data_IF_772354977309
#
_entry.id   IF_772354977309
#
_cell.length_a   1.000
_cell.length_b   1.000
_cell.length_c   1.000
_cell.angle_alpha   90.00
_cell.angle_beta   90.00
_cell.angle_gamma   90.00
#
_symmetry.space_group_name_H-M   'P 1'
#
loop_
_entity.id
_entity.type
_entity.pdbx_description
1 polymer ?
#
# COMPACT_ATOMS: atom_id res chain seq x y z
N UNK A 1 -11.87 22.99 35.49
CA UNK A 1 -13.02 22.57 35.20
C UNK A 1 -13.95 21.63 36.16
N UNK A 2 -15.31 21.24 36.61
CA UNK A 2 -15.51 20.47 37.57
C UNK A 2 -16.16 19.47 36.54
N UNK A 3 -15.74 18.15 37.62
CA UNK A 3 -16.09 16.91 36.97
C UNK A 3 -17.17 17.01 35.58
N UNK A 4 -18.43 17.27 36.60
CA UNK A 4 -19.58 17.13 35.82
C UNK A 4 -19.73 17.68 34.60
N UNK A 5 -18.62 18.99 34.30
CA UNK A 5 -19.29 19.65 33.04
C UNK A 5 -18.49 19.38 32.42
N UNK A 6 -16.89 18.73 32.60
CA UNK A 6 -16.12 17.56 31.88
C UNK A 6 -17.35 16.37 31.29
N UNK A 7 -17.71 15.85 31.93
CA UNK A 7 -18.68 14.58 31.93
C UNK A 7 -19.56 15.07 30.71
N UNK A 8 -20.54 16.17 31.01
CA UNK A 8 -21.15 16.89 29.88
C UNK A 8 -20.90 16.94 28.43
N UNK A 9 -19.61 17.56 28.69
CA UNK A 9 -19.01 17.96 27.53
C UNK A 9 -18.53 16.77 26.84
N UNK A 10 -17.88 15.54 26.92
CA UNK A 10 -17.50 14.45 26.88
C UNK A 10 -18.83 14.20 25.59
N UNK A 11 -20.12 13.81 26.69
CA UNK A 11 -21.11 13.50 26.13
C UNK A 11 -21.86 14.55 24.73
N UNK A 12 -21.68 15.57 24.60
CA UNK A 12 -22.34 16.66 23.60
C UNK A 12 -20.90 15.84 22.33
N UNK A 13 -19.79 15.71 22.75
CA UNK A 13 -18.83 15.57 21.79
C UNK A 13 -18.75 14.51 21.33
N UNK A 14 -19.23 13.45 21.86
CA UNK A 14 -19.36 12.24 21.41
C UNK A 14 -20.81 12.13 20.48
N UNK A 15 -21.75 12.60 21.05
CA UNK A 15 -23.08 12.44 20.11
C UNK A 15 -22.88 12.98 18.85
N UNK A 16 -22.45 14.61 18.95
CA UNK A 16 -21.61 15.17 17.83
C UNK A 16 -21.06 14.40 16.77
N UNK A 17 -19.83 13.71 17.11
CA UNK A 17 -19.08 12.72 16.40
C UNK A 17 -19.86 11.47 15.70
N UNK A 18 -20.63 11.29 15.99
CA UNK A 18 -21.23 10.04 15.65
C UNK A 18 -22.49 10.39 14.58
N UNK A 19 -23.16 11.45 15.01
CA UNK A 19 -24.17 11.93 14.00
C UNK A 19 -23.34 12.93 12.80
N UNK A 20 -22.34 13.14 13.13
CA UNK A 20 -21.61 13.76 11.98
C UNK A 20 -21.42 12.62 11.05
N UNK A 21 -20.97 11.37 11.58
CA UNK A 21 -20.22 10.39 10.80
C UNK A 21 -21.70 8.95 10.30
N UNK A 22 -22.94 9.33 10.45
CA UNK A 22 -24.43 8.92 10.50
C UNK A 22 -24.38 9.61 8.79
N UNK A 23 -24.07 10.49 8.52
CA UNK A 23 -24.33 11.61 7.73
C UNK A 23 -23.46 11.07 6.20
N UNK A 24 -22.19 10.80 6.95
CA UNK A 24 -21.31 10.23 5.75
C UNK A 24 -20.91 8.86 5.19
N UNK A 25 -21.41 8.20 6.33
CA UNK A 25 -21.19 6.31 6.52
C UNK A 25 -22.27 5.38 6.11
N UNK A 26 -22.48 4.12 5.59
CA UNK A 26 -23.69 3.67 5.99
C UNK A 26 -23.82 2.24 6.57
N UNK A 27 -22.73 2.81 7.86
CA UNK A 27 -23.34 1.81 8.64
C UNK A 27 -24.41 2.34 9.57
N UNK A 28 -25.26 1.45 10.25
CA UNK A 28 -26.31 1.69 11.41
C UNK A 28 -25.34 1.67 12.45
N UNK A 29 -24.98 3.32 12.74
CA UNK A 29 -24.64 3.24 13.92
C UNK A 29 -25.46 3.35 14.98
N UNK A 30 -25.09 2.65 16.14
CA UNK A 30 -25.94 2.15 17.74
C UNK A 30 -25.99 3.82 18.39
N UNK A 31 -27.02 4.01 18.96
CA UNK A 31 -26.91 4.94 19.85
C UNK A 31 -25.97 4.88 21.39
N UNK A 32 -26.09 4.06 21.94
CA UNK A 32 -25.13 3.81 22.87
C UNK A 32 -23.80 3.96 22.01
N UNK A 33 -23.02 4.21 23.18
CA UNK A 33 -21.46 4.64 22.86
C UNK A 33 -20.33 3.75 23.85
N UNK A 34 -19.19 3.47 23.18
CA UNK A 34 -18.20 3.11 23.64
C UNK A 34 -17.03 3.80 23.58
N UNK A 35 -15.83 3.96 23.94
CA UNK A 35 -14.74 4.55 23.56
C UNK A 35 -13.13 3.92 24.02
N UNK A 36 -12.19 3.79 23.17
CA UNK A 36 -11.03 3.85 23.07
C UNK A 36 -10.33 4.62 23.26
N UNK A 37 -9.52 5.07 24.06
CA UNK A 37 -8.54 6.24 24.64
C UNK A 37 -7.20 5.64 24.43
N UNK A 38 -6.76 6.78 23.79
CA UNK A 38 -5.27 6.79 23.29
C UNK A 38 -4.70 8.30 23.95
N UNK A 39 -4.04 8.41 24.59
CA UNK A 39 -3.27 9.35 25.34
C UNK A 39 -1.82 9.32 24.56
N UNK A 40 -1.31 10.44 23.66
CA UNK A 40 -0.63 10.83 23.31
C UNK A 40 0.80 11.40 24.38
N UNK A 41 1.69 10.44 24.31
CA UNK A 41 3.00 10.36 25.57
C UNK A 41 4.11 11.68 24.64
N UNK A 42 3.45 12.30 23.67
CA UNK A 42 4.81 13.48 23.41
C UNK A 42 4.08 14.53 23.31
N UNK A 43 5.02 15.46 24.57
CA UNK A 43 5.97 16.77 24.12
C UNK A 43 5.65 17.21 22.36
N UNK A 44 4.99 18.16 22.52
CA UNK A 44 4.90 19.25 20.89
C UNK A 44 6.34 19.93 21.13
N UNK A 45 7.08 19.74 21.62
CA UNK A 45 8.25 20.03 21.55
C UNK A 45 8.55 21.45 22.63
N UNK A 46 7.61 21.97 22.87
CA UNK A 46 7.35 23.53 23.98
C UNK A 46 7.34 23.03 25.14
N UNK A 47 7.79 23.79 25.90
CA UNK A 47 8.10 23.93 27.43
C UNK A 47 6.67 23.57 28.09
N UNK A 48 6.15 23.41 29.31
CA UNK A 48 4.75 23.22 30.09
C UNK A 48 4.71 24.30 30.60
N UNK A 49 3.81 25.24 30.40
CA UNK A 49 3.02 26.20 30.99
C UNK A 49 3.07 26.06 32.73
N UNK A 50 3.03 26.97 33.69
CA UNK A 50 2.70 26.32 34.93
C UNK A 50 2.01 26.20 35.60
N UNK A 51 0.52 25.97 34.74
CA UNK A 51 -0.57 25.46 34.73
C UNK A 51 -0.91 24.41 34.37
N UNK A 52 -0.06 23.50 33.71
CA UNK A 52 0.21 22.24 33.26
C UNK A 52 0.56 21.25 33.73
N UNK A 53 -0.03 20.16 33.68
CA UNK A 53 0.64 18.95 34.67
C UNK A 53 0.59 17.97 33.33
N UNK A 54 1.73 16.28 33.73
CA UNK A 54 2.23 15.61 33.09
C UNK A 54 2.09 14.19 34.14
N UNK A 55 1.38 13.51 33.47
CA UNK A 55 1.53 12.15 34.44
C UNK A 55 2.01 10.96 34.10
N UNK A 56 3.51 10.99 34.27
CA UNK A 56 4.49 9.79 33.42
C UNK A 56 4.01 8.41 33.77
N UNK A 57 3.57 8.03 35.06
CA UNK A 57 2.86 6.31 34.91
C UNK A 57 1.68 6.39 33.54
N UNK A 58 1.37 7.39 33.05
CA UNK A 58 0.56 7.05 32.07
C UNK A 58 0.48 5.87 30.99
N UNK A 59 1.81 5.64 30.57
CA UNK A 59 1.98 4.39 29.41
C UNK A 59 1.71 2.96 30.57
N UNK A 60 1.85 2.95 31.86
CA UNK A 60 1.82 2.19 32.53
C UNK A 60 0.10 1.86 33.37
N UNK A 61 -0.36 2.97 33.35
CA UNK A 61 -1.45 3.12 33.92
C UNK A 61 -3.01 2.39 33.06
N UNK A 62 -2.09 2.67 31.43
CA UNK A 62 -3.26 2.30 30.23
C UNK A 62 -2.84 1.30 29.57
N UNK A 63 -2.69 0.27 30.13
CA UNK A 63 -1.95 -1.25 28.98
C UNK A 63 -3.12 -0.70 27.79
N UNK A 64 -2.16 -0.92 26.50
CA UNK A 64 -2.85 -1.32 25.26
C UNK A 64 -3.96 -2.06 24.91
N UNK A 65 -3.66 -2.85 25.95
CA UNK A 65 -4.65 -4.54 25.38
C UNK A 65 -5.99 -4.19 26.59
N UNK A 66 -5.95 -2.86 27.49
CA UNK A 66 -6.89 -2.41 28.10
C UNK A 66 -7.73 -1.87 27.59
N UNK A 67 -7.12 -1.31 26.23
CA UNK A 67 -7.79 0.16 25.49
C UNK A 67 -9.72 -0.03 24.76
N UNK A 68 -10.29 -1.09 25.26
CA UNK A 68 -11.66 -1.84 24.58
C UNK A 68 -12.52 -1.51 25.01
N UNK A 69 -13.31 -0.54 24.39
CA UNK A 69 -14.65 -0.39 25.14
C UNK A 69 -15.33 0.41 26.42
N UNK A 70 -14.51 1.11 26.61
CA UNK A 70 -15.12 1.88 27.83
C UNK A 70 -16.61 2.95 28.14
N UNK A 71 -16.90 2.76 29.16
CA UNK A 71 -17.81 3.58 29.26
C UNK A 71 -17.29 4.88 29.34
N UNK A 72 -18.79 5.59 29.45
CA UNK A 72 -18.78 7.42 29.52
C UNK A 72 -17.69 7.99 30.90
N UNK A 73 -18.73 7.13 31.27
CA UNK A 73 -18.12 7.04 33.55
C UNK A 73 -16.39 6.98 33.61
N UNK A 74 -15.92 5.48 32.89
CA UNK A 74 -14.71 4.83 33.24
C UNK A 74 -14.17 6.10 32.13
N UNK A 75 -14.44 6.40 31.02
CA UNK A 75 -13.73 7.74 30.51
C UNK A 75 -13.45 8.79 31.44
N UNK A 76 -14.15 9.85 32.07
CA UNK A 76 -14.27 10.38 32.96
C UNK A 76 -13.20 10.17 34.57
N UNK A 77 -13.13 9.17 34.69
CA UNK A 77 -12.50 8.29 35.74
C UNK A 77 -11.00 8.77 35.51
N UNK A 78 -11.02 8.32 34.30
CA UNK A 78 -9.41 7.83 33.57
C UNK A 78 -8.80 9.26 33.37
N UNK A 79 -9.45 10.54 32.45
CA UNK A 79 -9.02 11.67 32.10
C UNK A 79 -9.27 12.79 32.98
N UNK A 80 -10.14 12.94 34.01
CA UNK A 80 -10.32 13.94 35.19
C UNK A 80 -9.88 13.57 35.89
N UNK A 81 -8.69 14.49 36.52
CA UNK A 81 -7.53 14.01 37.01
C UNK A 81 -7.30 15.79 38.03
N UNK A 82 -7.79 15.42 39.45
CA UNK A 82 -7.39 16.78 40.53
C UNK A 82 -7.94 17.94 40.27
N UNK A 83 -8.90 18.06 39.12
CA UNK A 83 -9.45 19.16 38.72
C UNK A 83 -8.73 19.51 37.48
N UNK A 84 -8.15 18.41 36.90
CA UNK A 84 -7.06 19.27 35.55
C UNK A 84 -7.91 17.38 34.20
N UNK A 85 -8.04 18.65 33.15
CA UNK A 85 -8.30 17.94 31.90
C UNK A 85 -7.26 17.98 31.03
N UNK A 86 -7.21 16.88 29.64
CA UNK A 86 -6.61 17.44 28.92
C UNK A 86 -6.99 18.50 27.87
N UNK A 87 -5.74 18.88 27.32
CA UNK A 87 -5.97 20.42 27.17
C UNK A 87 -6.64 20.00 25.46
N UNK A 88 -6.50 18.91 24.66
CA UNK A 88 -7.30 18.96 23.81
C UNK A 88 -7.83 16.91 23.52
N UNK A 89 -9.10 17.00 23.00
CA UNK A 89 -9.23 15.83 22.89
C UNK A 89 -9.98 15.29 21.33
N UNK A 90 -9.25 14.93 20.70
CA UNK A 90 -10.09 14.41 19.65
C UNK A 90 -10.81 13.19 19.45
N UNK A 91 -12.15 12.99 18.95
CA UNK A 91 -12.67 11.99 18.86
C UNK A 91 -13.43 11.84 17.37
N UNK A 92 -13.01 10.23 17.02
CA UNK A 92 -13.12 9.72 16.28
C UNK A 92 -14.30 8.49 15.84
N UNK A 93 -15.13 8.62 15.18
CA UNK A 93 -15.78 7.17 14.70
C UNK A 93 -15.03 6.52 14.12
N UNK A 94 -14.72 5.21 14.68
CA UNK A 94 -14.07 3.71 13.75
C UNK A 94 -14.88 2.58 13.56
N UNK A 95 -15.71 2.46 14.22
CA UNK A 95 -16.27 1.31 13.63
C UNK A 95 -17.32 1.58 14.47
N UNK A 96 -18.52 0.54 13.91
CA UNK A 96 -19.79 -0.01 14.70
C UNK A 96 -18.87 -1.25 15.17
N UNK A 97 -20.30 -1.24 16.62
CA UNK A 97 -19.43 -2.10 17.42
C UNK A 97 -20.93 -3.48 17.80
N UNK A 98 -22.00 -3.07 16.90
CA UNK A 98 -22.80 -4.64 17.21
C UNK A 98 -24.00 -3.68 17.85
N UNK A 99 -23.95 -3.33 19.00
CA UNK A 99 -24.38 -2.38 19.98
C UNK A 99 -24.05 -1.45 20.12
N UNK A 100 -22.77 -1.20 20.24
CA UNK A 100 -22.28 0.28 20.28
C UNK A 100 -21.61 1.15 19.04
N UNK A 101 -22.05 2.04 18.94
CA UNK A 101 -20.48 3.43 18.12
C UNK A 101 -19.22 3.06 19.08
N UNK A 102 -18.23 2.42 18.21
CA UNK A 102 -16.83 3.22 19.34
C UNK A 102 -16.21 4.53 18.67
N UNK A 103 -15.84 4.87 19.57
CA UNK A 103 -15.28 6.73 19.14
C UNK A 103 -13.77 5.79 19.50
N UNK A 104 -13.11 6.24 18.86
CA UNK A 104 -11.28 6.27 19.40
C UNK A 104 -11.48 8.55 19.95
N UNK A 105 -10.48 8.16 21.21
CA UNK A 105 -10.38 9.18 21.70
C UNK A 105 -9.03 9.83 21.87
N UNK A 106 -8.31 10.43 20.88
CA UNK A 106 -6.88 10.67 20.98
C UNK A 106 -6.73 11.90 21.78
N UNK A 107 -5.73 12.12 22.81
CA UNK A 107 -6.20 12.92 24.09
C UNK A 107 -4.49 13.56 24.36
N UNK A 108 -3.98 14.82 24.39
CA UNK A 108 -2.71 14.72 24.58
C UNK A 108 -2.76 14.38 26.04
N UNK A 109 -1.46 14.00 26.25
CA UNK A 109 -0.94 14.15 27.70
C UNK A 109 -0.41 15.22 28.58
N UNK A 110 -0.85 16.65 28.32
CA UNK A 110 -1.17 17.43 28.85
C UNK A 110 -2.00 18.01 29.70
N UNK A 111 -2.09 17.98 30.97
CA UNK A 111 -3.42 18.18 31.63
C UNK A 111 -3.11 19.65 32.39
N UNK A 112 -4.55 20.32 32.56
CA UNK A 112 -4.58 21.60 33.09
C UNK A 112 -6.13 21.57 33.80
N UNK A 113 -6.08 22.49 34.81
CA UNK A 113 -7.30 23.39 35.51
C UNK A 113 -7.59 24.29 34.77
N UNK A 114 -7.03 24.90 33.90
CA UNK A 114 -7.13 26.72 33.06
C UNK A 114 -7.97 26.27 32.27
N UNK A 115 -8.76 26.77 32.23
CA UNK A 115 -9.80 26.99 30.81
C UNK A 115 -9.35 27.79 30.05
N UNK A 116 -8.86 28.52 29.94
CA UNK A 116 -8.07 29.35 29.11
C UNK A 116 -7.08 28.74 28.02
N UNK A 117 -6.19 27.36 28.57
CA UNK A 117 -5.58 27.06 28.15
C UNK A 117 -5.55 25.70 27.14
N UNK A 118 -7.47 25.09 27.46
CA UNK A 118 -8.34 23.93 26.55
C UNK A 118 -8.34 24.33 24.83
N UNK A 119 -7.84 23.72 24.20
CA UNK A 119 -8.15 23.67 22.96
C UNK A 119 -9.78 23.80 22.55
N UNK A 120 -10.23 24.05 20.93
CA UNK A 120 -11.06 23.85 20.61
C UNK A 120 -12.49 24.72 20.97
N UNK A 121 -12.38 25.83 21.92
CA UNK A 121 -12.96 26.89 22.60
C UNK A 121 -14.41 27.01 21.82
N UNK A 122 -13.93 27.25 19.96
CA UNK A 122 -14.95 27.48 19.07
C UNK A 122 -15.92 26.36 18.81
N UNK A 123 -16.07 25.65 19.39
CA UNK A 123 -16.80 24.45 19.23
C UNK A 123 -17.91 24.07 20.32
N UNK A 124 -17.63 25.07 21.24
CA UNK A 124 -18.58 25.37 22.43
C UNK A 124 -18.83 24.41 23.70
N UNK A 125 -17.56 23.44 23.43
CA UNK A 125 -17.71 22.35 24.52
C UNK A 125 -15.84 22.18 24.70
N UNK A 126 -14.84 22.64 25.40
CA UNK A 126 -13.55 22.37 25.09
C UNK A 126 -13.50 21.45 26.43
N UNK A 127 -12.30 20.86 26.11
CA UNK A 127 -11.25 20.77 25.35
C UNK A 127 -11.57 19.64 23.99
N UNK A 128 -13.57 18.91 23.69
CA UNK A 128 -13.43 18.71 22.37
C UNK A 128 -13.50 18.41 21.25
N UNK A 129 -12.72 17.91 20.56
CA UNK A 129 -12.89 18.00 18.73
C UNK A 129 -13.58 16.90 17.95
N UNK A 130 -15.01 16.90 17.23
CA UNK A 130 -15.86 16.15 16.89
C UNK A 130 -14.43 16.06 15.43
N UNK A 131 -14.02 14.69 14.94
CA UNK A 131 -13.19 15.03 13.66
C UNK A 131 -14.06 13.91 12.40
N UNK A 132 -14.49 12.26 13.17
CA UNK A 132 -15.13 11.49 12.28
C UNK A 132 -15.85 12.28 10.97
N UNK A 133 -16.40 10.95 10.55
CA UNK A 133 -15.38 9.86 10.55
C UNK A 133 -13.88 9.89 9.78
N UNK A 134 -12.65 9.27 9.92
CA UNK A 134 -11.90 9.08 9.01
C UNK A 134 -11.83 8.49 7.95
N UNK A 135 -11.92 9.44 6.80
CA UNK A 135 -12.27 8.84 5.32
C UNK A 135 -10.94 8.61 4.64
N UNK A 136 -10.56 7.78 3.80
CA UNK A 136 -9.49 7.28 3.30
C UNK A 136 -8.83 8.69 2.31
N UNK A 137 -8.11 8.92 1.69
CA UNK A 137 -7.61 9.89 1.00
C UNK A 137 -8.22 9.99 -0.37
N UNK A 138 -8.59 9.14 -0.99
CA UNK A 138 -9.04 8.93 -2.31
C UNK A 138 -10.68 8.42 -2.12
N UNK A 139 -10.98 9.20 -1.19
CA UNK A 139 -12.80 9.33 -0.71
C UNK A 139 -13.21 10.63 -1.67
N UNK A 140 -13.79 10.79 -2.79
CA UNK A 140 -14.44 12.01 -3.22
C UNK A 140 -15.60 11.74 -3.20
N UNK A 141 -16.74 12.93 -2.61
CA UNK A 141 -17.85 12.76 -2.72
C UNK A 141 -18.76 13.65 -3.73
N UNK A 142 -18.53 13.91 -4.66
CA UNK A 142 -19.07 15.00 -6.10
C UNK A 142 -20.06 14.81 -6.23
N UNK A 143 -20.80 13.02 -5.83
CA UNK A 143 -21.82 12.68 -6.39
C UNK A 143 -22.62 11.60 -5.45
N UNK A 144 -22.24 12.28 -3.64
CA UNK A 144 -22.83 12.13 -2.65
C UNK A 144 -23.54 10.55 -2.21
N UNK A 145 -22.34 9.78 -2.21
CA UNK A 145 -22.53 8.42 -1.96
C UNK A 145 -22.11 8.00 -0.52
N UNK A 146 -22.71 7.30 0.60
CA UNK A 146 -22.03 6.97 1.76
C UNK A 146 -20.75 6.13 1.80
N UNK A 147 -20.01 6.35 2.81
CA UNK A 147 -18.83 5.54 2.98
C UNK A 147 -18.83 3.99 4.23
N UNK A 148 -18.76 2.81 3.60
CA UNK A 148 -18.71 1.70 4.27
C UNK A 148 -17.07 1.82 5.34
N UNK A 149 -17.49 1.86 6.80
CA UNK A 149 -16.32 1.66 8.17
C UNK A 149 -15.82 0.38 7.43
N UNK A 150 -16.39 -0.50 6.84
CA UNK A 150 -15.73 -1.46 6.55
C UNK A 150 -15.01 -2.39 5.38
N UNK A 151 -15.29 -1.68 4.18
CA UNK A 151 -14.55 -0.95 3.36
C UNK A 151 -12.96 -1.95 3.16
N UNK A 152 -11.95 -1.41 3.81
CA UNK A 152 -10.92 -1.81 4.50
C UNK A 152 -10.97 -2.46 5.30
N UNK A 153 -10.48 -3.99 5.64
CA UNK A 153 -10.02 -4.63 6.92
C UNK A 153 -8.90 -4.86 6.93
N UNK A 154 -8.33 -4.68 7.63
CA UNK A 154 -7.14 -5.52 8.33
C UNK A 154 -7.35 -6.16 9.36
N UNK A 155 -6.55 -7.74 9.13
CA UNK A 155 -6.64 -8.57 9.69
C UNK A 155 -5.49 -9.54 10.52
N UNK A 156 -5.05 -9.18 11.99
CA UNK A 156 -3.36 -10.09 12.11
C UNK A 156 -3.66 -11.62 13.11
N UNK A 157 -4.72 -11.54 13.06
CA UNK A 157 -5.06 -13.21 13.53
C UNK A 157 -6.62 -13.87 12.87
N UNK A 158 -6.49 -14.95 13.32
CA UNK A 158 -7.97 -15.72 12.90
C UNK A 158 -8.95 -15.10 13.76
N UNK A 159 -8.91 -14.54 15.11
CA UNK A 159 -10.33 -14.19 15.83
C UNK A 159 -10.71 -12.95 15.03
N UNK A 160 -9.81 -11.89 14.54
CA UNK A 160 -10.12 -10.88 13.78
C UNK A 160 -10.98 -10.93 12.70
N UNK A 161 -10.02 -12.27 11.78
CA UNK A 161 -10.69 -12.91 10.34
C UNK A 161 -12.42 -13.34 11.05
N UNK A 162 -12.01 -14.18 11.71
CA UNK A 162 -13.75 -14.25 11.98
C UNK A 162 -14.89 -13.43 12.34
N UNK A 163 -14.63 -12.37 12.83
CA UNK A 163 -15.27 -11.07 13.31
C UNK A 163 -15.63 -10.53 12.06
N UNK A 164 -14.65 -9.95 10.81
CA UNK A 164 -14.92 -9.73 9.63
C UNK A 164 -15.74 -10.45 8.99
N UNK A 165 -16.20 -11.88 8.85
CA UNK A 165 -17.33 -12.09 8.59
C UNK A 165 -18.72 -12.28 8.79
N UNK A 166 -18.66 -11.79 9.94
CA UNK A 166 -20.46 -11.21 10.30
C UNK A 166 -20.43 -10.37 9.23
N UNK A 167 -19.32 -9.23 8.66
CA UNK A 167 -19.53 -8.10 8.08
C UNK A 167 -18.85 -7.50 6.47
N UNK A 168 -19.14 -9.36 5.87
CA UNK A 168 -18.51 -9.87 4.70
C UNK A 168 -19.14 -9.23 3.84
N UNK A 169 -20.56 -8.63 3.97
CA UNK A 169 -21.28 -8.00 2.84
C UNK A 169 -20.46 -6.92 1.99
N UNK A 170 -19.98 -5.48 2.86
CA UNK A 170 -19.59 -4.84 2.57
C UNK A 170 -17.70 -4.65 2.32
N UNK A 171 -17.06 -5.68 2.68
CA UNK A 171 -16.05 -6.13 2.52
C UNK A 171 -15.42 -5.73 1.46
N UNK A 172 -15.08 -4.74 0.80
CA UNK A 172 -14.51 -4.46 -0.54
C UNK A 172 -12.54 -4.62 -0.50
N UNK A 173 -11.73 -4.64 0.47
CA UNK A 173 -10.27 -4.46 0.58
C UNK A 173 -10.44 -5.65 2.20
N UNK A 174 -9.40 -6.60 1.77
CA UNK A 174 -9.10 -7.59 2.58
C UNK A 174 -7.46 -7.77 2.76
N UNK A 175 -7.33 -7.26 3.56
CA UNK A 175 -5.73 -6.95 3.93
C UNK A 175 -5.81 -8.37 4.87
N UNK A 176 -4.83 -9.34 4.95
CA UNK A 176 -4.76 -10.33 6.05
C UNK A 176 -2.67 -10.43 6.19
N UNK A 177 -2.86 -10.20 7.50
CA UNK A 177 -1.65 -10.40 8.22
C UNK A 177 -1.14 -11.33 8.75
N UNK A 178 0.39 -11.95 9.73
CA UNK A 178 0.00 -12.74 10.75
C UNK A 178 0.52 -14.10 10.51
N UNK A 179 0.93 -14.97 11.14
CA UNK A 179 1.51 -15.89 10.89
C UNK A 179 0.37 -16.93 11.29
N UNK A 180 -0.45 -16.84 12.15
CA UNK A 180 -1.89 -17.85 12.53
C UNK A 180 -2.46 -18.04 10.80
N UNK A 181 -2.51 -16.87 10.15
CA UNK A 181 -3.33 -16.96 8.65
C UNK A 181 -3.05 -17.88 7.94
N UNK A 182 -3.52 -19.07 7.59
CA UNK A 182 -2.59 -20.28 6.86
C UNK A 182 -3.86 -20.50 6.17
N UNK A 183 -3.79 -21.43 4.79
CA UNK A 183 -5.02 -22.17 4.11
C UNK A 183 -6.39 -22.60 4.78
N UNK A 184 -5.81 -23.25 6.06
CA UNK A 184 -7.27 -23.96 6.64
C UNK A 184 -7.99 -22.09 7.28
N UNK A 185 -7.30 -21.49 7.52
CA UNK A 185 -8.11 -20.43 8.08
C UNK A 185 -8.82 -19.52 6.85
N UNK A 186 -8.18 -19.70 6.04
CA UNK A 186 -8.70 -18.99 4.65
C UNK A 186 -9.86 -19.80 4.15
N UNK A 187 -9.72 -20.70 4.29
CA UNK A 187 -11.09 -21.68 3.50
C UNK A 187 -12.13 -21.78 4.89
N UNK A 188 -11.69 -21.42 5.91
CA UNK A 188 -13.01 -21.35 7.23
C UNK A 188 -13.73 -19.85 6.70
N UNK A 189 -12.78 -18.78 6.14
CA UNK A 189 -13.07 -17.92 6.11
C UNK A 189 -14.17 -17.40 4.55
N UNK A 190 -13.99 -18.14 3.91
CA UNK A 190 -14.50 -18.02 2.48
C UNK A 190 -15.70 -18.64 2.35
N UNK A 191 -16.12 -19.29 3.67
CA UNK A 191 -17.36 -20.01 3.46
C UNK A 191 -18.65 -18.88 3.19
N UNK A 192 -18.13 -17.62 3.65
CA UNK A 192 -19.03 -16.88 3.90
C UNK A 192 -19.11 -15.91 2.40
N UNK A 193 -20.52 -15.26 2.07
CA UNK A 193 -20.59 -14.59 1.13
C UNK A 193 -19.96 -13.49 1.05
N UNK A 194 -18.95 -13.24 0.05
CA UNK A 194 -17.82 -11.90 0.34
C UNK A 194 -18.30 -11.08 -1.49
N UNK A 195 -19.46 -10.23 -1.59
CA UNK A 195 -19.84 -10.02 -3.23
C UNK A 195 -19.47 -8.52 -3.38
N UNK A 196 -19.25 -7.77 -1.96
CA UNK A 196 -18.19 -6.53 -2.43
C UNK A 196 -16.62 -6.97 -2.76
N UNK A 197 -15.82 -7.84 -2.19
CA UNK A 197 -14.33 -8.04 -2.25
C UNK A 197 -14.05 -7.92 -3.77
N UNK A 198 -13.13 -6.79 -3.82
CA UNK A 198 -12.36 -6.83 -4.95
C UNK A 198 -11.01 -6.82 -4.80
N UNK A 199 -10.50 -6.65 -4.13
CA UNK A 199 -9.01 -6.70 -3.21
C UNK A 199 -8.72 -7.60 -1.99
N UNK A 200 -7.61 -8.27 -2.17
CA UNK A 200 -7.14 -9.45 -1.66
C UNK A 200 -5.59 -8.90 -1.35
N UNK A 201 -4.82 -8.82 0.02
CA UNK A 201 -3.71 -8.90 0.08
C UNK A 201 -3.19 -9.65 1.27
N UNK A 202 -2.35 -10.64 1.33
CA UNK A 202 -1.70 -11.59 2.08
C UNK A 202 -0.21 -11.33 1.90
N UNK A 203 0.12 -10.74 3.64
CA UNK A 203 1.30 -9.66 3.77
C UNK A 203 1.89 -11.10 5.28
N UNK A 204 3.20 -11.78 5.19
CA UNK A 204 3.35 -12.27 6.51
C UNK A 204 2.41 -13.51 6.94
N UNK A 205 2.01 -14.15 6.20
CA UNK A 205 0.53 -15.33 6.06
C UNK A 205 1.21 -16.86 5.76
N UNK A 206 0.95 -17.79 6.42
CA UNK A 206 1.53 -19.16 5.34
C UNK A 206 0.53 -19.62 5.00
N UNK A 207 -0.01 -18.60 4.01
CA UNK A 207 -1.31 -19.11 2.54
C UNK A 207 -0.53 -20.02 1.92
N UNK A 208 0.01 -21.15 1.67
CA UNK A 208 0.82 -21.79 0.53
C UNK A 208 -0.38 -21.59 -0.82
N UNK A 209 -1.68 -21.27 -0.82
CA UNK A 209 -1.85 -21.63 -2.54
C UNK A 209 -3.48 -22.45 -2.06
N UNK A 210 -3.87 -23.27 -1.67
CA UNK A 210 -5.03 -23.99 -1.49
C UNK A 210 -6.07 -23.41 -0.96
N UNK A 211 -5.88 -22.58 0.13
CA UNK A 211 -6.87 -21.08 0.91
C UNK A 211 -7.27 -20.40 0.38
N UNK A 212 -6.13 -20.24 -0.98
CA UNK A 212 -7.00 -18.95 -2.12
C UNK A 212 -8.32 -19.95 -3.25
N UNK A 213 -8.39 -20.81 -2.93
CA UNK A 213 -9.42 -21.76 -4.00
C UNK A 213 -10.61 -20.96 -3.83
N UNK A 214 -11.40 -20.78 -2.62
CA UNK A 214 -12.70 -20.41 -2.41
C UNK A 214 -13.05 -18.83 -3.10
N UNK A 215 -11.54 -17.92 -3.14
CA UNK A 215 -12.02 -16.87 -3.42
C UNK A 215 -11.99 -16.32 -4.92
N UNK A 216 -11.08 -17.71 -5.79
CA UNK A 216 -11.60 -17.56 -7.14
C UNK A 216 -12.88 -17.47 -7.62
N UNK A 217 -14.00 -17.77 -7.17
CA UNK A 217 -15.13 -17.51 -7.88
C UNK A 217 -15.45 -16.14 -7.05
N UNK A 218 -15.05 -15.54 -6.58
CA UNK A 218 -15.30 -14.24 -6.06
C UNK A 218 -15.28 -13.08 -7.09
N UNK A 219 -15.51 -12.02 -6.85
CA UNK A 219 -15.51 -10.80 -7.93
C UNK A 219 -14.05 -10.21 -7.30
N UNK A 220 -13.30 -10.91 -7.37
CA UNK A 220 -11.63 -10.23 -6.81
C UNK A 220 -10.73 -9.71 -8.18
N UNK A 221 -10.47 -8.36 -8.35
CA UNK A 221 -9.78 -7.89 -9.46
C UNK A 221 -8.28 -7.74 -8.96
N UNK A 222 -7.93 -7.74 -7.82
CA UNK A 222 -6.82 -7.52 -7.64
C UNK A 222 -6.20 -8.77 -6.17
N UNK A 223 -4.99 -9.11 -6.77
CA UNK A 223 -4.27 -10.16 -5.48
C UNK A 223 -3.38 -9.87 -5.60
N UNK A 224 -2.76 -9.53 -4.25
CA UNK A 224 -0.91 -9.32 -3.44
C UNK A 224 -0.79 -10.33 -2.65
N UNK A 225 0.19 -11.04 -3.01
CA UNK A 225 0.24 -12.51 -2.01
C UNK A 225 1.89 -12.25 -1.81
N UNK A 226 2.43 -12.53 -0.65
CA UNK A 226 3.84 -11.82 0.25
C UNK A 226 3.50 -12.87 0.76
N UNK A 227 4.50 -13.78 0.59
CA UNK A 227 4.57 -15.27 1.08
C UNK A 227 5.91 -15.57 2.30
N UNK A 228 5.94 -15.93 2.74
CA UNK A 228 6.64 -16.31 3.94
C UNK A 228 8.31 -16.84 2.96
N UNK A 229 9.61 -16.24 3.95
CA UNK A 229 10.08 -17.13 3.33
C UNK A 229 10.39 -18.74 3.71
N UNK A 230 10.42 -19.73 2.85
CA UNK A 230 10.93 -21.69 3.02
C UNK A 230 9.70 -21.14 3.15
N UNK A 231 8.38 -21.03 2.61
CA UNK A 231 7.21 -21.89 2.79
C UNK A 231 6.73 -21.84 1.32
N UNK A 232 6.81 -23.53 0.92
CA UNK A 232 6.38 -23.71 -0.62
C UNK A 232 5.45 -23.00 -0.99
N UNK A 233 5.18 -22.81 -2.23
CA UNK A 233 3.86 -22.05 -2.57
C UNK A 233 3.27 -22.60 -3.80
N UNK A 234 1.58 -23.32 -4.29
CA UNK A 234 1.39 -23.61 -5.35
C UNK A 234 0.85 -22.54 -5.79
N UNK A 235 1.38 -22.23 -7.15
CA UNK A 235 0.87 -21.05 -8.25
C UNK A 235 -0.08 -21.26 -9.15
N UNK A 236 -0.51 -22.58 -9.22
CA UNK A 236 -1.45 -23.20 -10.04
C UNK A 236 -2.72 -23.08 -9.44
N UNK A 237 -2.95 -22.37 -8.30
CA UNK A 237 -4.59 -22.05 -7.73
C UNK A 237 -4.66 -20.92 -8.74
N UNK A 238 -3.31 -19.64 -9.22
CA UNK A 238 -4.10 -18.94 -10.45
C UNK A 238 -5.04 -18.95 -11.22
N UNK A 239 -4.99 -20.66 -11.59
CA UNK A 239 -5.66 -20.48 -13.20
C UNK A 239 -6.95 -20.46 -12.81
N UNK A 240 -7.68 -20.53 -11.83
CA UNK A 240 -8.95 -20.45 -11.38
C UNK A 240 -9.21 -19.16 -11.30
N UNK A 241 -8.42 -17.71 -11.16
CA UNK A 241 -9.19 -16.46 -10.91
C UNK A 241 -9.33 -15.75 -12.59
N UNK A 242 -10.37 -16.15 -12.92
CA UNK A 242 -11.33 -15.41 -14.01
C UNK A 242 -11.11 -14.31 -13.99
N UNK A 243 -11.42 -13.46 -13.14
CA UNK A 243 -11.95 -12.26 -13.05
C UNK A 243 -10.45 -11.46 -12.72
N UNK A 244 -9.41 -12.20 -12.36
CA UNK A 244 -8.26 -11.21 -11.63
C UNK A 244 -7.49 -10.20 -13.13
N UNK A 245 -7.64 -8.80 -12.95
CA UNK A 245 -6.77 -8.21 -13.32
C UNK A 245 -5.11 -8.06 -13.17
N UNK A 246 -5.24 -7.50 -11.67
CA UNK A 246 -4.03 -7.49 -11.23
C UNK A 246 -3.66 -8.49 -10.55
N UNK A 247 -2.35 -9.15 -10.59
CA UNK A 247 -1.89 -10.42 -9.58
C UNK A 247 -0.30 -9.77 -9.34
N UNK A 248 0.01 -9.95 -7.81
CA UNK A 248 1.33 -9.40 -7.30
C UNK A 248 1.62 -10.95 -6.50
N UNK A 249 2.76 -11.56 -6.94
CA UNK A 249 3.13 -12.21 -6.35
C UNK A 249 4.73 -11.93 -5.39
N UNK A 250 5.05 -12.02 -4.45
CA UNK A 250 6.57 -11.61 -3.87
C UNK A 250 6.67 -13.37 -3.14
N UNK A 251 8.28 -13.82 -3.43
CA UNK A 251 8.81 -15.07 -2.82
C UNK A 251 10.71 -14.54 -2.76
N UNK A 252 10.41 -14.94 -1.59
CA UNK A 252 11.86 -14.32 -1.21
C UNK A 252 12.82 -15.69 -1.53
N UNK A 253 12.54 -17.00 -0.56
CA UNK A 253 13.59 -18.04 -0.63
C UNK A 253 12.31 -19.00 -0.76
N UNK A 254 11.58 -19.34 -1.20
CA UNK A 254 10.75 -20.56 -1.03
C UNK A 254 10.48 -21.72 -2.20
N UNK A 255 10.35 -22.58 -2.64
CA UNK A 255 10.78 -23.38 -3.16
C UNK A 255 9.10 -23.40 -4.08
N UNK A 256 8.82 -23.68 -5.35
CA UNK A 256 7.53 -23.22 -6.36
C UNK A 256 7.65 -24.70 -5.88
N UNK A 257 5.98 -25.19 -5.52
CA UNK A 257 5.82 -26.52 -5.28
C UNK A 257 4.53 -26.61 -6.62
N UNK A 258 5.45 -28.14 -7.14
CA UNK A 258 4.47 -28.37 -8.60
C UNK A 258 5.07 -27.80 -9.85
N UNK A 259 6.44 -26.98 -9.37
CA UNK A 259 7.28 -27.22 -10.49
C UNK A 259 7.00 -25.26 -11.21
N UNK A 260 8.16 -25.04 -11.97
CA UNK A 260 8.02 -23.59 -12.86
C UNK A 260 6.95 -23.72 -13.56
N UNK A 261 6.16 -24.26 -13.75
CA UNK A 261 4.89 -24.52 -14.85
C UNK A 261 4.01 -24.11 -13.85
N UNK A 262 3.04 -23.16 -14.42
CA UNK A 262 1.17 -22.94 -13.61
C UNK A 262 0.84 -21.61 -15.22
N UNK A 263 -0.33 -21.80 -15.45
CA UNK A 263 -1.08 -20.56 -15.81
C UNK A 263 -1.40 -19.55 -15.31
N UNK A 264 -1.59 -18.32 -15.77
CA UNK A 264 -2.36 -17.22 -15.43
C UNK A 264 -3.64 -16.99 -16.00
N UNK A 265 -5.10 -16.35 -15.37
CA UNK A 265 -5.51 -15.94 -16.16
C UNK A 265 -5.47 -14.97 -17.31
N UNK A 266 -6.25 -15.41 -18.14
CA UNK A 266 -5.86 -14.44 -19.73
C UNK A 266 -6.92 -13.17 -19.61
N UNK A 267 -7.55 -12.78 -18.21
CA UNK A 267 -7.87 -11.53 -18.49
C UNK A 267 -6.72 -10.61 -17.78
N UNK A 268 -5.83 -10.87 -17.25
CA UNK A 268 -4.35 -9.69 -16.68
C UNK A 268 -4.22 -8.95 -17.00
N UNK A 269 -4.27 -8.07 -16.78
CA UNK A 269 -3.44 -6.32 -17.46
C UNK A 269 -2.19 -6.45 -16.92
N UNK A 270 -2.20 -6.46 -15.73
CA UNK A 270 -0.99 -5.96 -14.55
C UNK A 270 -0.25 -7.75 -14.02
N UNK A 271 0.99 -7.65 -14.13
CA UNK A 271 1.43 -8.94 -13.55
C UNK A 271 3.13 -8.70 -12.72
N UNK A 272 3.01 -8.76 -11.36
CA UNK A 272 4.20 -8.80 -10.89
C UNK A 272 4.36 -10.37 -10.34
N UNK A 273 5.98 -10.75 -10.43
CA UNK A 273 6.55 -11.84 -10.38
C UNK A 273 7.91 -11.65 -9.71
N UNK A 274 7.75 -11.36 -8.55
CA UNK A 274 9.46 -11.60 -7.86
C UNK A 274 9.34 -12.64 -7.50
N UNK A 275 9.62 -13.63 -7.78
CA UNK A 275 9.98 -15.02 -7.28
C UNK A 275 11.06 -15.58 -8.41
N UNK A 276 12.33 -15.63 -7.54
CA UNK A 276 14.13 -16.00 -7.98
C UNK A 276 13.92 -17.23 -8.58
N UNK A 277 13.14 -18.05 -8.43
CA UNK A 277 13.08 -19.44 -9.36
C UNK A 277 12.28 -19.62 -10.69
N UNK A 278 11.57 -17.92 -11.06
CA UNK A 278 11.16 -18.18 -11.97
C UNK A 278 11.95 -17.36 -13.56
N UNK A 279 11.82 -18.96 -14.39
CA UNK A 279 12.77 -18.68 -15.71
C UNK A 279 11.87 -18.62 -17.01
N UNK A 280 10.95 -19.63 -16.53
CA UNK A 280 10.03 -19.98 -18.17
C UNK A 280 8.63 -19.07 -18.83
N UNK A 281 9.35 -17.97 -19.47
CA UNK A 281 7.95 -17.50 -20.00
C UNK A 281 6.75 -18.16 -20.83
N UNK A 282 6.82 -19.76 -20.97
CA UNK A 282 6.15 -20.39 -21.69
C UNK A 282 4.88 -19.99 -20.98
N UNK A 283 5.27 -20.58 -19.61
CA UNK A 283 4.14 -20.01 -18.86
C UNK A 283 3.00 -18.78 -18.80
N UNK A 284 3.55 -17.89 -19.87
CA UNK A 284 2.92 -16.47 -19.57
C UNK A 284 2.20 -16.65 -21.11
N UNK A 285 1.88 -17.76 -21.46
CA UNK A 285 2.25 -17.69 -23.11
C UNK A 285 0.32 -17.10 -23.24
N UNK A 286 -0.24 -16.92 -22.38
CA UNK A 286 -1.60 -17.10 -22.57
C UNK A 286 -2.74 -15.61 -22.52
N UNK A 287 -1.23 -14.85 -22.21
CA UNK A 287 -1.60 -13.15 -21.68
C UNK A 287 -1.54 -12.13 -22.48
N UNK A 288 -2.85 -12.00 -23.49
CA UNK A 288 -2.71 -11.77 -24.81
C UNK A 288 -3.06 -9.99 -24.59
N UNK A 289 -3.28 -10.01 -22.83
CA UNK A 289 -4.31 -8.36 -22.75
C UNK A 289 -3.21 -7.66 -21.58
N UNK A 290 -1.99 -8.14 -21.50
CA UNK A 290 -0.21 -7.85 -20.62
C UNK A 290 -0.49 -6.35 -21.39
N UNK A 291 -0.76 -5.29 -19.44
CA UNK A 291 0.42 -4.10 -20.14
C UNK A 291 1.50 -3.58 -19.22
N UNK A 292 1.34 -4.58 -17.91
CA UNK A 292 2.34 -4.33 -17.19
C UNK A 292 3.15 -5.60 -17.02
N UNK A 293 4.42 -6.13 -16.93
CA UNK A 293 4.98 -7.30 -16.90
C UNK A 293 6.19 -6.95 -15.62
N UNK A 294 6.57 -7.31 -14.65
CA UNK A 294 7.75 -7.12 -13.45
C UNK A 294 7.74 -8.18 -13.28
N UNK A 295 9.37 -8.89 -13.53
CA UNK A 295 10.18 -9.80 -13.33
C UNK A 295 11.28 -9.87 -12.46
N UNK A 296 11.20 -8.47 -12.04
CA UNK A 296 13.05 -8.09 -11.16
C UNK A 296 12.92 -9.00 -9.87
N UNK A 297 14.49 -9.26 -10.16
CA UNK A 297 14.97 -10.28 -9.20
C UNK A 297 14.85 -11.62 -9.88
N UNK A 298 14.12 -12.19 -11.26
CA UNK A 298 13.81 -13.44 -11.22
C UNK A 298 15.01 -13.83 -12.22
N UNK A 299 14.76 -15.68 -12.24
CA UNK A 299 15.84 -16.02 -13.22
C UNK A 299 15.79 -16.28 -14.85
N UNK A 300 14.61 -15.56 -14.92
CA UNK A 300 14.53 -15.46 -16.95
C UNK A 300 15.95 -14.81 -16.82
N UNK A 301 16.33 -15.77 -18.55
CA UNK A 301 17.43 -15.92 -19.31
C UNK A 301 17.33 -15.34 -20.97
N UNK A 302 15.82 -15.20 -20.72
CA UNK A 302 15.83 -15.31 -22.42
C UNK A 302 14.00 -14.39 -22.62
N UNK A 303 14.27 -13.27 -23.65
CA UNK A 303 13.32 -12.48 -23.45
C UNK A 303 12.59 -13.00 -24.72
N UNK A 304 13.00 -14.14 -25.65
CA UNK A 304 12.01 -14.38 -26.74
C UNK A 304 10.65 -14.50 -26.76
N UNK A 305 10.17 -14.80 -25.43
CA UNK A 305 8.56 -15.17 -25.35
C UNK A 305 7.81 -13.80 -25.51
N UNK A 306 8.27 -12.93 -24.84
CA UNK A 306 7.43 -11.48 -24.47
C UNK A 306 6.99 -10.86 -26.10
N UNK A 307 7.88 -11.23 -26.98
CA UNK A 307 7.51 -10.76 -27.91
C UNK A 307 6.04 -11.03 -28.56
N UNK A 308 5.03 -11.84 -27.61
CA UNK A 308 3.77 -11.92 -28.14
C UNK A 308 2.74 -10.44 -27.48
N UNK A 309 3.43 -10.28 -25.78
CA UNK A 309 3.05 -9.17 -25.67
C UNK A 309 2.94 -7.93 -26.47
N UNK A 310 2.04 -7.93 -27.41
CA UNK A 310 1.68 -6.46 -27.93
C UNK A 310 1.08 -5.65 -27.51
N UNK A 311 0.69 -5.41 -26.46
CA UNK A 311 0.22 -4.04 -25.26
C UNK A 311 1.05 -4.03 -24.08
N UNK A 312 2.11 -4.65 -24.25
CA UNK A 312 2.92 -4.18 -23.10
C UNK A 312 3.49 -2.89 -23.37
N UNK A 313 3.20 -2.01 -22.11
CA UNK A 313 3.43 -0.46 -22.06
C UNK A 313 5.14 -0.86 -20.63
N UNK A 314 4.55 -1.40 -20.29
CA UNK A 314 5.50 -1.43 -18.97
C UNK A 314 6.71 -2.88 -18.68
N UNK A 315 7.94 -2.87 -18.86
CA UNK A 315 8.52 -4.14 -18.38
C UNK A 315 9.86 -3.84 -17.97
N UNK A 316 9.83 -4.14 -16.33
CA UNK A 316 10.59 -4.71 -15.61
C UNK A 316 11.43 -5.87 -15.32
N UNK A 317 12.60 -5.78 -15.45
CA UNK A 317 13.67 -6.51 -15.51
C UNK A 317 14.79 -6.22 -14.51
N UNK A 318 15.13 -5.74 -13.46
CA UNK A 318 15.96 -5.19 -12.58
C UNK A 318 16.52 -6.46 -11.97
N UNK A 319 17.73 -6.55 -12.01
CA UNK A 319 18.29 -7.62 -11.12
C UNK A 319 18.50 -9.10 -11.71
N UNK A 320 17.96 -8.80 -13.27
CA UNK A 320 17.65 -10.45 -14.08
C UNK A 320 19.30 -10.88 -14.82
N UNK A 321 19.33 -11.97 -15.20
CA UNK A 321 20.74 -12.11 -16.03
C UNK A 321 20.40 -11.93 -17.50
N UNK A 322 19.65 -10.28 -17.32
CA UNK A 322 19.23 -9.79 -19.23
C UNK A 322 20.83 -9.52 -19.33
N UNK A 323 21.03 -9.54 -20.88
CA UNK A 323 22.14 -9.26 -21.58
C UNK A 323 21.77 -8.26 -22.87
N UNK A 324 22.78 -8.47 -23.52
CA UNK A 324 22.57 -7.31 -24.47
C UNK A 324 21.87 -7.98 -25.90
N UNK A 325 22.34 -8.95 -26.23
CA UNK A 325 21.91 -10.03 -27.25
C UNK A 325 19.74 -10.17 -26.72
N UNK A 326 19.61 -10.05 -25.77
CA UNK A 326 18.35 -10.45 -25.28
C UNK A 326 17.35 -9.37 -25.46
N UNK A 327 17.57 -8.25 -25.20
CA UNK A 327 17.50 -7.08 -25.78
C UNK A 327 16.52 -6.71 -27.44
N UNK A 328 17.26 -7.94 -27.94
CA UNK A 328 16.85 -7.87 -29.27
C UNK A 328 15.17 -8.38 -29.76
N UNK A 329 14.84 -9.76 -28.83
CA UNK A 329 13.56 -9.48 -28.60
C UNK A 329 12.15 -8.59 -28.20
N UNK A 330 12.94 -7.64 -27.56
CA UNK A 330 11.98 -6.22 -27.14
C UNK A 330 11.39 -5.32 -28.62
N UNK A 331 12.20 -5.41 -29.91
CA UNK A 331 11.87 -4.82 -30.91
C UNK A 331 10.47 -4.81 -31.41
N UNK A 332 10.19 -6.02 -30.93
CA UNK A 332 8.33 -5.94 -31.57
C UNK A 332 7.48 -5.71 -30.21
N UNK A 333 7.73 -4.75 -29.41
CA UNK A 333 6.86 -4.62 -28.36
C UNK A 333 6.88 -3.16 -28.88
N UNK A 334 5.97 -2.73 -30.02
CA UNK A 334 6.07 -1.20 -30.37
C UNK A 334 5.43 -0.27 -29.37
N UNK A 335 4.36 -0.57 -28.45
CA UNK A 335 3.75 0.26 -27.40
C UNK A 335 4.72 0.00 -25.68
N UNK A 336 5.68 -0.36 -25.69
CA UNK A 336 6.75 -0.48 -24.67
C UNK A 336 6.87 1.42 -24.42
N UNK A 337 6.80 1.96 -23.19
CA UNK A 337 6.92 3.23 -22.98
C UNK A 337 8.06 3.04 -21.93
N UNK A 338 7.95 1.76 -21.28
CA UNK A 338 8.49 2.05 -19.61
C UNK A 338 9.47 0.75 -19.80
N UNK A 339 10.58 0.53 -19.78
CA UNK A 339 11.51 -0.39 -19.57
C UNK A 339 12.90 0.06 -18.65
N UNK A 340 12.76 -1.08 -17.05
CA UNK A 340 13.52 -1.37 -16.47
C UNK A 340 14.55 -2.10 -16.41
N UNK A 341 16.17 -1.75 -16.46
CA UNK A 341 17.30 -2.76 -16.50
C UNK A 341 18.25 -2.84 -15.78
N UNK A 342 17.53 -1.65 -14.39
CA UNK A 342 19.06 -1.67 -13.33
C UNK A 342 19.67 -3.13 -12.72
N UNK A 343 21.17 -3.06 -12.71
CA UNK A 343 21.80 -4.21 -12.16
C UNK A 343 21.27 -5.24 -13.06
N UNK A 344 21.69 -5.09 -14.39
CA UNK A 344 21.94 -6.14 -15.79
C UNK A 344 23.06 -6.22 -16.02
N UNK A 345 23.47 -7.06 -17.46
CA UNK A 345 24.37 -7.11 -17.48
C UNK A 345 24.36 -6.20 -19.25
N UNK A 346 23.26 -5.59 -19.41
CA UNK A 346 23.15 -4.63 -20.39
C UNK A 346 24.41 -3.73 -20.29
N UNK A 347 24.79 -3.56 -21.91
CA UNK A 347 25.47 -2.63 -21.80
C UNK A 347 25.90 -1.41 -23.24
N UNK A 348 26.76 -0.78 -23.97
CA UNK A 348 26.35 0.30 -24.96
C UNK A 348 25.97 -1.05 -26.44
N UNK A 349 26.14 -1.86 -26.18
CA UNK A 349 25.57 -2.97 -27.70
C UNK A 349 24.39 -3.22 -27.51
N UNK A 350 23.79 -3.23 -26.27
CA UNK A 350 22.66 -3.64 -26.15
C UNK A 350 21.43 -2.32 -26.03
N UNK A 351 21.80 -1.60 -25.91
CA UNK A 351 21.35 -0.04 -26.21
C UNK A 351 21.11 0.21 -28.02
N UNK A 352 21.52 -0.12 -28.62
CA UNK A 352 21.33 -0.36 -30.25
C UNK A 352 20.10 -0.65 -30.54
N UNK A 353 19.65 -2.14 -29.74
CA UNK A 353 18.17 -2.63 -30.16
C UNK A 353 17.08 -1.87 -29.51
N UNK A 354 17.90 -0.98 -28.29
CA UNK A 354 16.24 -0.17 -27.77
C UNK A 354 15.82 1.34 -29.24
N UNK A 355 16.56 0.85 -30.15
CA UNK A 355 16.50 2.17 -31.15
C UNK A 355 15.23 1.78 -31.94
N UNK A 356 14.64 0.50 -32.01
CA UNK A 356 13.28 0.45 -32.79
C UNK A 356 12.08 0.40 -31.88
N UNK A 357 12.32 1.05 -30.81
CA UNK A 357 11.16 0.66 -29.82
C UNK A 357 10.45 2.52 -30.10
N UNK A 358 9.69 3.25 -30.49
CA UNK A 358 9.52 4.42 -31.04
C UNK A 358 8.50 4.76 -29.67
N UNK A 359 7.42 3.98 -28.99
CA UNK A 359 7.03 4.42 -28.01
C UNK A 359 8.13 4.23 -26.77
N UNK A 360 9.04 4.37 -26.38
CA UNK A 360 10.14 4.11 -25.38
C UNK A 360 10.46 6.01 -24.79
N UNK A 361 9.48 5.93 -23.81
CA UNK A 361 9.36 7.34 -22.98
C UNK A 361 10.27 7.44 -21.85
N UNK A 362 10.65 6.28 -20.69
CA UNK A 362 11.63 5.92 -19.35
C UNK A 362 12.74 5.05 -19.32
N UNK A 363 13.60 4.79 -19.16
CA UNK A 363 14.51 3.83 -19.23
C UNK A 363 15.60 4.03 -18.27
N UNK A 364 15.40 2.74 -17.32
CA UNK A 364 16.21 2.74 -16.20
C UNK A 364 17.20 2.24 -16.26
N UNK A 365 18.45 2.52 -16.18
CA UNK A 365 19.96 1.56 -16.23
C UNK A 365 20.79 1.81 -15.01
N UNK A 366 20.49 2.07 -14.42
CA UNK A 366 21.19 2.20 -13.03
C UNK A 366 22.20 0.67 -12.46
N UNK A 367 23.56 0.90 -12.12
CA UNK A 367 24.70 0.21 -12.41
C UNK A 367 24.44 -1.22 -13.23
N UNK A 368 24.44 -0.12 -14.42
CA UNK A 368 24.53 -1.39 -15.99
C UNK A 368 25.90 -0.69 -16.81
N UNK A 369 26.48 -1.99 -17.22
CA UNK A 369 27.95 -1.60 -17.85
C UNK A 369 27.48 -0.74 -19.42
N UNK A 370 27.08 0.32 -19.44
CA UNK A 370 26.50 1.46 -20.11
C UNK A 370 27.73 2.87 -19.69
N UNK A 371 28.54 2.98 -21.26
CA UNK A 371 29.22 4.04 -20.93
C UNK A 371 29.17 5.14 -21.74
N UNK A 372 29.72 6.46 -21.92
CA UNK A 372 29.60 7.72 -22.76
C UNK A 372 29.01 7.19 -23.99
N UNK A 373 29.60 6.05 -24.62
CA UNK A 373 29.64 5.14 -26.09
C UNK A 373 28.32 5.13 -26.14
N UNK A 374 27.70 4.40 -25.34
CA UNK A 374 25.92 3.85 -25.30
C UNK A 374 25.32 5.06 -25.31
N UNK A 375 25.63 6.78 -25.14
CA UNK A 375 24.93 7.87 -24.99
C UNK A 375 24.42 8.04 -26.10
N UNK A 376 25.11 7.68 -27.48
CA UNK A 376 24.44 7.97 -28.78
C UNK A 376 23.83 7.38 -29.03
N UNK A 377 23.04 6.19 -29.00
CA UNK A 377 22.12 5.23 -28.95
C UNK A 377 20.68 6.38 -27.82
N UNK A 378 20.67 6.50 -27.15
CA UNK A 378 19.98 6.81 -26.36
C UNK A 378 19.29 8.34 -27.05
N UNK A 379 20.29 9.47 -27.30
CA UNK A 379 19.94 10.36 -27.84
C UNK A 379 19.34 10.58 -29.37
N UNK A 380 19.30 9.16 -30.18
CA UNK A 380 18.21 8.91 -30.77
C UNK A 380 17.00 8.34 -30.60
N UNK A 381 16.53 8.09 -29.19
CA UNK A 381 15.29 7.90 -28.68
C UNK A 381 14.61 9.12 -28.30
N UNK A 382 13.31 8.71 -28.48
CA UNK A 382 12.12 10.40 -28.10
C UNK A 382 12.39 9.61 -26.46
N UNK A 383 13.34 9.58 -25.23
CA UNK A 383 13.16 9.70 -24.42
C UNK A 383 12.34 11.14 -23.31
N UNK A 384 11.81 10.43 -22.48
CA UNK A 384 11.39 11.92 -21.02
C UNK A 384 12.20 11.46 -20.34
N UNK A 385 12.62 10.31 -19.81
CA UNK A 385 13.37 10.75 -18.61
C UNK A 385 14.58 9.15 -18.82
N UNK A 386 15.90 8.85 -18.44
CA UNK A 386 17.16 7.79 -17.94
C UNK A 386 17.51 7.96 -17.08
N UNK A 387 17.82 7.03 -16.64
CA UNK A 387 18.60 6.98 -15.09
C UNK A 387 19.69 6.07 -15.71
N UNK A 388 20.78 6.48 -14.89
CA UNK A 388 22.34 6.43 -14.93
C UNK A 388 23.31 6.25 -13.71
N UNK A 389 22.67 5.73 -13.01
CA UNK A 389 23.16 6.33 -11.59
C UNK A 389 24.39 5.03 -11.16
N UNK A 390 25.79 5.00 -11.08
CA UNK A 390 26.49 4.08 -10.84
C UNK A 390 26.41 2.90 -12.22
N UNK A 391 26.67 3.18 -13.58
CA UNK A 391 26.92 3.30 -14.59
C UNK A 391 28.40 3.94 -14.93
N UNK A 392 29.30 3.29 -16.16
CA UNK A 392 30.22 4.11 -16.56
C UNK A 392 30.40 5.33 -17.26
N UNK A 393 29.33 5.99 -17.08
CA UNK A 393 28.80 7.65 -17.90
C UNK A 393 29.28 8.31 -17.18
N UNK A 394 30.04 8.95 -17.51
CA UNK A 394 31.29 10.32 -16.86
C UNK A 394 30.28 11.32 -16.73
N UNK A 395 30.58 12.41 -15.89
CA UNK A 395 29.63 13.44 -16.07
C UNK A 395 30.26 14.69 -17.63
N UNK A 396 30.91 14.22 -18.28
CA UNK A 396 31.30 14.82 -19.98
C UNK A 396 30.34 13.85 -20.34
N UNK A 397 30.14 13.08 -20.17
CA UNK A 397 28.98 11.95 -20.80
C UNK A 397 28.00 12.32 -20.63
N UNK A 398 27.53 12.96 -19.78
CA UNK A 398 26.05 13.54 -19.23
C UNK A 398 25.76 15.12 -19.82
N UNK A 399 26.36 15.57 -19.46
CA UNK A 399 27.46 17.44 -20.51
C UNK A 399 26.70 17.11 -21.41
N UNK A 400 27.67 15.85 -22.57
CA UNK A 400 27.33 16.06 -24.45
C UNK A 400 25.52 15.59 -24.09
N UNK A 401 25.32 14.55 -23.54
CA UNK A 401 23.58 14.16 -23.46
C UNK A 401 23.26 15.02 -23.85
N UNK A 402 23.31 16.01 -22.15
CA UNK A 402 22.08 17.36 -22.07
C UNK A 402 22.02 18.37 -22.99
N UNK A 403 23.25 18.34 -24.10
CA UNK A 403 23.20 19.12 -25.49
C UNK A 403 22.42 18.61 -26.77
N UNK A 404 23.06 17.65 -26.37
CA UNK A 404 22.09 16.60 -27.49
C UNK A 404 20.47 16.80 -27.34
N UNK A 405 19.98 16.55 -26.12
CA UNK A 405 18.89 16.21 -25.60
C UNK A 405 18.00 16.95 -24.88
N UNK A 406 17.91 18.49 -24.63
CA UNK A 406 17.79 19.63 -23.89
C UNK A 406 16.70 19.64 -22.97
N UNK A 407 15.67 17.96 -23.64
CA UNK A 407 14.19 18.13 -22.95
C UNK A 407 14.67 16.55 -21.80
N UNK A 408 15.60 16.18 -22.20
CA UNK A 408 15.21 14.97 -21.71
C UNK A 408 15.72 15.00 -19.93
N UNK A 409 15.02 14.42 -18.81
CA UNK A 409 15.56 14.05 -17.83
C UNK A 409 16.85 13.32 -17.35
N UNK A 410 17.72 13.41 -16.84
CA UNK A 410 18.93 12.76 -17.02
C UNK A 410 19.17 12.55 -15.24
N UNK A 411 18.53 11.41 -14.71
CA UNK A 411 19.23 10.74 -12.97
C UNK A 411 20.62 10.62 -13.21
N UNK A 412 21.55 11.13 -12.55
CA UNK A 412 23.11 10.67 -12.86
C UNK A 412 23.49 11.00 -11.13
N UNK A 413 24.86 9.94 -10.82
CA UNK A 413 25.17 10.47 -9.88
C UNK A 413 26.40 12.14 -9.77
N UNK A 414 25.66 12.50 -10.73
CA UNK A 414 26.35 14.11 -10.85
C UNK A 414 25.23 14.96 -10.25
N UNK A 415 24.18 14.50 -9.95
CA UNK A 415 22.86 15.41 -9.79
C UNK A 415 23.27 15.49 -8.14
N UNK A 416 23.03 17.01 -7.65
CA UNK A 416 22.64 17.74 -6.62
C UNK A 416 21.61 17.94 -6.57
N UNK A 417 20.26 17.25 -6.39
CA UNK A 417 19.12 16.98 -6.32
C UNK A 417 18.77 16.33 -5.05
N UNK A 418 18.20 17.21 -3.53
CA UNK A 418 17.54 16.17 -2.64
C UNK A 418 16.07 15.69 -3.47
N UNK A 419 15.95 14.48 -2.69
CA UNK A 419 14.52 13.93 -3.37
C UNK A 419 13.21 14.69 -3.17
N UNK A 420 12.36 14.77 -4.00
CA UNK A 420 11.08 14.10 -3.26
C UNK A 420 10.98 13.01 -3.10
N UNK A 421 10.09 12.85 -2.24
CA UNK A 421 10.09 11.36 -1.75
C UNK A 421 9.60 10.57 -3.04
N UNK A 422 10.44 8.99 -2.62
CA UNK A 422 9.58 7.84 -3.69
C UNK A 422 8.53 8.02 -3.69
N UNK A 423 8.02 8.25 -5.08
CA UNK A 423 6.00 8.11 -5.39
C UNK A 423 5.77 9.29 -6.32
N UNK A 424 6.59 10.28 -6.02
CA UNK A 424 6.01 11.72 -6.73
C UNK A 424 6.07 12.15 -8.27
N UNK A 425 6.00 11.15 -8.98
CA UNK A 425 6.09 11.51 -10.64
C UNK A 425 5.05 11.33 -11.36
N UNK A 426 4.60 11.81 -12.24
CA UNK A 426 3.80 11.62 -12.99
C UNK A 426 3.45 10.26 -14.11
N UNK A 427 2.85 9.55 -13.88
CA UNK A 427 3.05 7.97 -14.40
C UNK A 427 1.20 8.04 -14.42
N UNK A 428 1.33 7.82 -16.16
CA UNK A 428 -0.21 7.58 -16.50
C UNK A 428 -0.93 6.53 -15.27
N UNK A 429 -2.23 6.22 -15.41
CA UNK A 429 -2.99 5.60 -14.04
C UNK A 429 -2.93 3.96 -13.72
N UNK A 430 -2.24 3.30 -15.07
CA UNK A 430 -1.73 2.12 -14.87
C UNK A 430 -0.42 1.42 -13.70
N UNK A 431 0.35 3.15 -14.44
CA UNK A 431 1.66 2.43 -13.53
C UNK A 431 1.59 3.12 -12.19
N UNK A 432 0.80 4.17 -11.87
CA UNK A 432 0.58 4.58 -10.32
C UNK A 432 -0.09 3.72 -9.78
N UNK A 433 -1.22 2.46 -9.80
CA UNK A 433 -1.29 1.46 -9.57
C UNK A 433 -0.57 0.69 -9.23
N UNK A 434 0.68 -0.10 -10.25
CA UNK A 434 1.50 -0.79 -9.90
C UNK A 434 2.90 -0.27 -8.89
N UNK A 435 2.99 1.08 -9.16
CA UNK A 435 4.03 2.02 -7.96
C UNK A 435 3.64 2.17 -6.74
N UNK A 436 2.09 2.05 -6.20
CA UNK A 436 1.44 2.11 -5.39
C UNK A 436 1.35 0.58 -4.27
N UNK A 437 1.75 -0.32 -4.94
CA UNK A 437 1.85 -1.59 -4.44
C UNK A 437 3.19 -2.02 -4.23
N UNK A 438 4.01 -1.49 -5.09
CA UNK A 438 5.41 -1.81 -4.90
C UNK A 438 6.47 -0.60 -3.76
N UNK A 439 5.66 0.79 -3.71
CA UNK A 439 6.34 1.65 -2.54
C UNK A 439 5.98 0.85 -1.10
N UNK A 440 5.67 0.08 -1.14
CA UNK A 440 5.19 -0.27 1.03
C UNK A 440 6.78 -1.61 1.17
N UNK A 441 7.30 -2.02 0.30
CA UNK A 441 8.06 -3.12 0.54
C UNK A 441 9.85 -2.82 0.37
N UNK A 442 10.08 -1.55 0.18
CA UNK A 442 11.78 -1.24 0.04
C UNK A 442 11.66 0.54 1.19
N UNK A 443 11.68 0.27 2.26
CA UNK A 443 12.26 0.74 3.01
C UNK A 443 13.23 -0.51 3.80
N UNK A 444 14.44 -0.62 3.58
CA UNK A 444 15.22 -1.30 4.42
C UNK A 444 16.29 -0.35 5.04
#
# INVERSE_FOLDING_TARGET
>A
MDKSVFAERLGRAAERARDYARMLIVEPLPDSIRFDVELNCSHDGKPLHPDERVYPEDPERIPASSRSRLTREEVVELLWREGAVPRWINLNVTREGGEHTLIDLACCGRFTANEQLLYHKHQGYPPFQALSPPLPSSYEDEKGGRFSLYWHSRVSSQRELATVRERSMHVEILALSGSDLDDEALEAFARAPLPALRHLRLEKTRVQGPGLRPFADLPLSSLSWQADPGLPIDLRVLERFSRLEELEVEVQSSPLGGGSTFSVPRGLRSLHLRVPAFADLGALSSLDSLEGLDLAGSSVKSLEGLTRFRRLDTLQLQRTAVEDEDLRALVGLTRLGTLGLNETAVSDAGLAHLRKLPALRYLELDKTRVSDRGLKHLSRLRLKAVHLRGTQVTEEGVAWLRRECPRLRIFSAFEQYTFPEPGTWGLEGHVRRLWSLLTRGCVA
#
